data_IF_624434820164
#
_entry.id   IF_624434820164
#
_cell.length_a   1.000
_cell.length_b   1.000
_cell.length_c   1.000
_cell.angle_alpha   90.00
_cell.angle_beta   90.00
_cell.angle_gamma   90.00
#
_symmetry.space_group_name_H-M   'P 1'
#
loop_
_entity.id
_entity.type
_entity.pdbx_description
1 polymer ?
#
# COMPACT_ATOMS: atom_id res chain seq x y z
N UNK A 1 12.55 -12.42 19.20
CA UNK A 1 11.44 -12.96 18.33
C UNK A 1 10.12 -11.88 17.98
N UNK A 2 10.05 -11.60 17.04
CA UNK A 2 8.95 -10.52 16.59
C UNK A 2 7.46 -11.18 17.02
N UNK A 3 6.73 -10.25 18.31
CA UNK A 3 5.23 -10.56 18.26
C UNK A 3 4.47 -9.49 18.39
N UNK A 4 4.90 -8.52 17.21
CA UNK A 4 4.04 -7.61 16.95
C UNK A 4 4.19 -7.26 15.58
N UNK A 5 3.81 -7.63 14.45
CA UNK A 5 4.13 -7.18 12.90
C UNK A 5 2.93 -6.30 12.47
N UNK A 6 3.75 -5.10 12.02
CA UNK A 6 2.40 -4.14 11.34
C UNK A 6 2.62 -4.38 9.80
N UNK A 7 2.01 -4.26 8.97
CA UNK A 7 2.09 -4.62 7.31
C UNK A 7 1.58 -3.01 6.60
N UNK A 8 2.39 -1.95 6.19
CA UNK A 8 1.93 -0.88 5.43
C UNK A 8 1.20 -1.31 4.23
N UNK A 9 -0.08 -1.29 3.93
CA UNK A 9 -0.44 -1.00 2.05
C UNK A 9 -1.25 -0.21 1.78
N UNK A 10 -0.96 -0.34 0.88
CA UNK A 10 -1.76 0.60 -0.59
C UNK A 10 -2.90 0.12 -0.97
N UNK A 11 -3.26 0.83 -2.46
CA UNK A 11 -4.63 0.77 -3.79
C UNK A 11 -3.41 -0.02 -4.04
N UNK A 12 -1.87 -0.34 -3.95
CA UNK A 12 -1.73 -1.05 -5.29
C UNK A 12 -1.57 -2.60 -5.67
N UNK A 13 -1.26 -3.19 -6.70
CA UNK A 13 -1.35 -4.48 -7.11
C UNK A 13 -0.21 -5.48 -5.91
N UNK A 14 0.34 -4.51 -5.26
CA UNK A 14 1.34 -5.67 -4.69
C UNK A 14 0.79 -5.47 -2.94
N UNK A 15 0.11 -4.89 -2.69
CA UNK A 15 -0.84 -5.02 -1.57
C UNK A 15 -1.00 -6.74 -1.47
N UNK A 16 -1.72 -7.63 -1.90
CA UNK A 16 -1.80 -8.64 -1.81
C UNK A 16 -0.91 -9.67 -1.26
N UNK A 17 0.66 -9.16 -2.41
CA UNK A 17 1.92 -10.16 -1.82
C UNK A 17 2.34 -9.42 -0.83
N UNK A 18 2.19 -8.40 -0.20
CA UNK A 18 2.79 -8.02 0.90
C UNK A 18 1.98 -8.01 2.31
N UNK A 19 0.54 -8.22 1.90
CA UNK A 19 -0.26 -8.66 2.73
C UNK A 19 0.06 -10.37 2.89
N UNK A 20 -0.07 -11.19 2.65
CA UNK A 20 0.96 -12.72 2.07
C UNK A 20 1.92 -12.75 2.51
N UNK A 21 3.15 -11.89 2.26
CA UNK A 21 4.31 -12.33 3.33
C UNK A 21 3.87 -11.94 4.88
N UNK A 22 3.50 -11.10 5.39
CA UNK A 22 3.17 -10.50 6.50
C UNK A 22 2.65 -11.34 7.41
N UNK A 23 1.55 -12.10 7.07
CA UNK A 23 0.81 -13.37 7.25
C UNK A 23 1.81 -14.28 7.41
N UNK A 24 2.25 -14.77 6.17
CA UNK A 24 3.21 -15.99 6.76
C UNK A 24 4.20 -15.76 7.99
N UNK A 25 4.67 -14.63 7.92
CA UNK A 25 5.71 -14.32 9.17
C UNK A 25 5.00 -14.16 10.43
N UNK A 26 3.80 -13.81 10.50
CA UNK A 26 3.14 -13.24 11.35
C UNK A 26 2.53 -15.16 11.85
N UNK A 27 2.41 -15.77 11.42
CA UNK A 27 2.11 -17.06 11.56
C UNK A 27 3.40 -17.96 12.39
N UNK A 28 4.44 -17.92 11.37
CA UNK A 28 5.91 -18.70 11.70
C UNK A 28 5.91 -18.20 13.03
N UNK A 29 6.16 -16.90 13.38
CA UNK A 29 6.64 -16.14 14.64
C UNK A 29 5.40 -16.19 15.91
N UNK A 30 4.49 -16.75 15.52
CA UNK A 30 2.89 -16.49 16.76
C UNK A 30 2.66 -14.92 16.59
N UNK A 31 2.94 -13.90 16.22
CA UNK A 31 2.78 -12.54 16.30
C UNK A 31 1.59 -12.07 15.97
N UNK A 32 1.07 -10.66 16.50
CA UNK A 32 -0.08 -10.03 16.11
C UNK A 32 0.42 -9.71 15.07
N UNK A 33 -0.96 -8.73 14.51
CA UNK A 33 -0.35 -8.23 13.12
C UNK A 33 -1.33 -7.14 13.18
N UNK A 34 -0.96 -5.77 12.62
CA UNK A 34 -1.45 -4.83 12.53
C UNK A 34 -1.60 -4.40 10.89
N UNK A 35 -2.30 -4.19 10.53
CA UNK A 35 -2.30 -3.80 8.93
C UNK A 35 -3.22 -2.06 8.46
N UNK A 36 -2.25 -1.26 8.22
CA UNK A 36 -1.94 -0.23 8.24
C UNK A 36 -2.19 0.72 6.87
N UNK A 37 -3.39 1.35 6.88
CA UNK A 37 -3.35 2.34 5.29
C UNK A 37 -3.29 3.79 5.66
N UNK A 38 -2.47 4.46 5.01
CA UNK A 38 -2.06 5.93 5.37
C UNK A 38 -3.01 6.67 3.80
N UNK A 39 -4.14 7.09 4.51
CA UNK A 39 -5.05 7.93 3.70
C UNK A 39 -4.31 9.39 3.16
N UNK A 40 -3.98 9.30 1.96
CA UNK A 40 -2.58 10.22 1.36
C UNK A 40 -3.65 10.67 0.13
N UNK A 41 -3.54 12.24 -0.14
CA UNK A 41 -4.24 12.95 -1.05
C UNK A 41 -3.08 12.61 -2.48
N UNK A 42 -2.24 11.86 -2.23
CA UNK A 42 -1.32 11.92 -3.34
C UNK A 42 -1.06 9.86 -4.01
N UNK A 43 -2.12 9.34 -2.75
CA UNK A 43 -2.11 8.31 -3.16
C UNK A 43 -2.40 7.83 -4.33
N UNK A 44 -2.45 6.71 -5.38
CA UNK A 44 -3.39 5.91 -6.62
C UNK A 44 -4.66 6.07 -6.46
N UNK A 45 -5.73 6.42 -7.44
CA UNK A 45 -6.93 6.57 -7.08
C UNK A 45 -7.62 7.58 -5.77
N UNK A 46 -6.55 8.36 -5.11
CA UNK A 46 -7.26 9.46 -4.10
C UNK A 46 -7.89 10.54 -5.15
N UNK A 47 -9.44 11.05 -4.67
CA UNK A 47 -10.11 12.12 -5.38
C UNK A 47 -8.96 13.03 -5.05
N UNK A 48 -8.61 13.75 -6.64
CA UNK A 48 -8.22 14.87 -7.16
C UNK A 48 -8.46 16.09 -6.58
N UNK A 49 -8.01 16.77 -6.19
CA UNK A 49 -8.68 18.25 -5.76
C UNK A 49 -9.03 18.71 -7.05
N UNK A 50 -10.27 19.70 -6.87
CA UNK A 50 -10.70 20.24 -7.78
C UNK A 50 -9.71 21.77 -8.31
N UNK A 51 -9.40 21.39 -9.35
CA UNK A 51 -8.86 22.11 -10.32
C UNK A 51 -9.53 23.20 -10.99
N UNK A 52 -9.36 24.77 -10.85
CA UNK A 52 -9.71 25.65 -11.72
C UNK A 52 -9.23 25.26 -13.16
N UNK A 53 -10.13 25.27 -13.80
CA UNK A 53 -9.95 25.50 -15.34
C UNK A 53 -9.79 26.78 -16.09
N UNK A 54 -8.41 27.28 -15.76
CA UNK A 54 -7.88 29.03 -15.89
C UNK A 54 -8.60 29.44 -16.99
N UNK A 55 -9.69 28.67 -17.51
CA UNK A 55 -10.42 29.42 -19.27
C UNK A 55 -11.93 29.65 -18.46
N UNK A 56 -12.11 29.71 -17.54
CA UNK A 56 -13.79 29.37 -17.24
C UNK A 56 -14.57 30.79 -16.70
N UNK A 57 -14.74 31.92 -17.58
CA UNK A 57 -15.33 33.41 -17.75
C UNK A 57 -16.63 33.50 -16.40
N UNK A 58 -17.20 31.73 -16.38
CA UNK A 58 -17.89 32.09 -15.41
C UNK A 58 -17.92 31.76 -14.00
N UNK A 59 -18.40 32.36 -13.15
CA UNK A 59 -18.77 31.95 -11.45
C UNK A 59 -19.07 30.59 -11.02
N UNK A 60 -18.45 29.53 -11.58
CA UNK A 60 -18.71 28.38 -10.99
C UNK A 60 -19.39 28.48 -9.63
N UNK A 61 -20.14 28.27 -8.60
CA UNK A 61 -19.92 28.37 -7.51
C UNK A 61 -18.80 27.77 -6.68
N UNK A 62 -18.07 27.70 -6.04
CA UNK A 62 -16.67 27.09 -5.51
C UNK A 62 -17.14 26.25 -4.73
N UNK A 63 -18.68 26.45 -4.00
CA UNK A 63 -19.45 24.98 -3.28
C UNK A 63 -19.78 23.98 -4.03
N UNK A 64 -19.83 23.88 -5.02
CA UNK A 64 -21.00 22.29 -5.91
C UNK A 64 -19.16 21.68 -5.85
N UNK A 65 -18.24 22.68 -6.44
CA UNK A 65 -17.01 21.88 -6.72
C UNK A 65 -16.59 21.01 -5.32
N UNK A 66 -16.41 21.83 -4.58
CA UNK A 66 -15.67 21.54 -3.23
C UNK A 66 -16.93 20.33 -2.28
N UNK A 67 -18.11 20.78 -2.54
CA UNK A 67 -19.22 19.32 -1.92
C UNK A 67 -19.04 18.20 -2.67
N UNK A 68 -18.59 18.20 -3.83
CA UNK A 68 -18.42 17.08 -4.79
C UNK A 68 -16.98 16.29 -4.37
N UNK A 69 -16.01 16.73 -3.91
CA UNK A 69 -14.70 16.64 -3.74
C UNK A 69 -14.85 16.20 -2.12
N UNK A 70 -15.33 16.49 -1.33
CA UNK A 70 -15.40 15.74 -0.08
C UNK A 70 -16.49 14.67 -0.18
N UNK A 71 -17.62 15.03 -0.99
CA UNK A 71 -18.54 13.67 -0.72
C UNK A 71 -17.62 12.14 -1.53
N UNK A 72 -16.20 12.72 -2.35
CA UNK A 72 -15.63 11.40 -3.18
C UNK A 72 -14.41 11.42 -1.83
N UNK A 73 -13.81 11.84 -1.22
CA UNK A 73 -12.87 11.65 0.08
C UNK A 73 -13.68 10.62 1.04
N UNK A 74 -15.35 10.63 1.17
CA UNK A 74 -15.74 10.13 2.08
C UNK A 74 -16.08 8.92 1.75
N UNK A 75 -16.09 8.84 0.73
CA UNK A 75 -16.18 7.49 0.15
C UNK A 75 -15.37 6.81 -0.07
N UNK A 76 -14.14 7.61 -0.63
CA UNK A 76 -12.72 6.90 -0.54
C UNK A 76 -12.39 6.48 0.95
N UNK A 77 -12.53 7.07 1.63
CA UNK A 77 -12.62 7.00 3.08
C UNK A 77 -13.03 5.42 3.77
N UNK A 78 -14.31 5.41 3.12
CA UNK A 78 -15.67 4.18 4.01
C UNK A 78 -14.78 2.69 2.79
N UNK A 79 -14.69 3.06 1.53
CA UNK A 79 -14.23 1.97 0.82
C UNK A 79 -12.74 1.51 1.44
N UNK A 80 -12.10 2.13 1.53
CA UNK A 80 -10.44 1.95 2.17
C UNK A 80 -10.75 1.10 3.74
N UNK A 81 -11.97 1.55 4.53
CA UNK A 81 -11.97 0.80 6.10
C UNK A 81 -12.95 -0.21 5.79
N UNK A 82 -13.57 -0.40 4.92
CA UNK A 82 -14.36 -1.34 4.56
C UNK A 82 -12.91 -2.58 3.81
N UNK A 83 -12.57 -2.35 3.06
CA UNK A 83 -11.33 -3.44 2.60
C UNK A 83 -10.58 -3.71 3.54
N UNK A 84 -10.28 -2.88 4.31
CA UNK A 84 -9.30 -3.29 5.41
C UNK A 84 -9.27 -4.40 6.08
N UNK A 85 -11.04 -4.29 6.76
CA UNK A 85 -11.76 -4.91 7.62
C UNK A 85 -11.74 -6.42 6.74
N UNK A 86 -11.66 -6.66 5.68
CA UNK A 86 -11.94 -7.77 5.06
C UNK A 86 -10.58 -8.58 5.08
N UNK A 87 -9.32 -7.81 4.72
CA UNK A 87 -8.00 -7.83 4.74
C UNK A 87 -8.10 -8.16 6.23
N UNK A 88 -8.11 -7.59 7.25
CA UNK A 88 -8.09 -8.47 8.78
C UNK A 88 -8.33 -9.10 8.53
N UNK A 89 -9.79 -9.67 8.02
CA UNK A 89 -11.00 -10.84 8.62
C UNK A 89 -10.37 -12.24 8.34
N UNK A 90 -9.65 -11.48 6.59
CA UNK A 90 -8.74 -13.12 6.40
C UNK A 90 -7.27 -13.27 6.80
N UNK A 91 -6.86 -12.82 7.71
CA UNK A 91 -5.92 -12.99 8.17
C UNK A 91 -6.09 -13.43 9.71
N UNK A 92 -6.97 -12.95 10.07
CA UNK A 92 -7.84 -13.48 11.37
C UNK A 92 -8.36 -14.91 11.29
N UNK A 93 -8.77 -14.97 10.21
CA UNK A 93 -9.68 -16.39 9.98
C UNK A 93 -8.39 -17.95 9.66
N UNK A 94 -7.25 -17.36 9.37
CA UNK A 94 -6.10 -17.87 9.64
C UNK A 94 -5.45 -18.25 10.86
N UNK A 95 -5.99 -17.54 12.00
CA UNK A 95 -5.54 -17.53 13.13
C UNK A 95 -4.66 -16.75 13.83
N UNK A 96 -4.39 -15.37 12.84
CA UNK A 96 -3.69 -14.64 13.48
C UNK A 96 -4.43 -13.61 14.38
N UNK A 97 -4.43 -13.24 14.98
CA UNK A 97 -4.92 -11.97 15.86
C UNK A 97 -4.60 -10.52 14.93
N UNK A 98 -5.64 -9.91 14.40
CA UNK A 98 -5.26 -8.74 13.89
C UNK A 98 -6.20 -7.78 14.04
N UNK A 99 -5.41 -6.75 13.86
CA UNK A 99 -5.89 -5.42 14.39
C UNK A 99 -6.04 -4.73 12.95
N UNK A 100 -6.32 -3.60 12.45
CA UNK A 100 -6.39 -2.73 11.33
C UNK A 100 -6.80 -1.18 12.09
N UNK A 101 -6.08 -0.12 10.99
CA UNK A 101 -5.70 1.31 11.21
C UNK A 101 -6.02 1.97 10.00
N UNK A 102 -6.58 2.98 9.38
CA UNK A 102 -6.52 3.58 8.47
C UNK A 102 -6.51 5.22 8.76
N UNK A 103 -5.17 6.17 8.56
CA UNK A 103 -5.34 7.27 9.12
C UNK A 103 -4.92 8.41 8.18
N UNK A 104 -5.22 9.23 8.11
CA UNK A 104 -4.92 10.02 7.26
C UNK A 104 -3.31 11.42 7.58
N UNK A 105 -2.79 11.54 6.64
CA UNK A 105 -1.60 11.93 6.41
C UNK A 105 -0.73 12.04 5.93
N UNK A 106 1.10 11.96 6.07
CA UNK A 106 2.13 11.70 4.86
C UNK A 106 1.94 10.78 5.75
N UNK A 107 2.16 9.45 4.41
CA UNK A 107 2.65 7.81 4.64
C UNK A 107 3.88 7.73 5.81
N UNK A 108 5.00 7.70 5.04
CA UNK A 108 5.56 8.04 6.23
C UNK A 108 5.76 8.11 7.63
N UNK A 109 5.79 9.02 7.93
CA UNK A 109 4.75 9.57 9.47
C UNK A 109 4.03 8.69 9.82
N UNK A 110 2.96 8.48 9.29
CA UNK A 110 1.54 7.83 9.66
C UNK A 110 2.37 6.61 10.16
N UNK A 111 2.88 5.63 9.16
CA UNK A 111 3.35 4.16 9.37
C UNK A 111 4.15 4.35 11.02
N UNK A 112 5.24 4.92 10.68
CA UNK A 112 6.29 5.22 11.85
C UNK A 112 5.48 5.70 13.29
N UNK A 113 4.10 6.49 13.45
CA UNK A 113 3.29 6.83 14.60
C UNK A 113 2.37 5.98 15.04
N UNK A 114 2.37 4.93 14.11
CA UNK A 114 1.28 3.58 14.36
C UNK A 114 2.33 3.19 14.51
N UNK A 115 2.82 2.31 14.02
CA UNK A 115 4.47 1.32 14.54
C UNK A 115 4.45 1.87 16.33
N UNK A 116 4.77 2.85 16.23
CA UNK A 116 5.53 3.46 17.82
C UNK A 116 4.42 3.35 19.08
N UNK A 117 2.82 3.56 18.38
CA UNK A 117 1.74 3.95 19.45
C UNK A 117 1.56 2.42 19.83
N UNK A 118 1.57 1.51 18.96
CA UNK A 118 1.02 -0.13 18.85
C UNK A 118 2.05 -0.72 19.36
N UNK A 119 3.28 -0.54 19.45
CA UNK A 119 4.68 -0.99 19.84
C UNK A 119 5.11 -2.11 19.00
N UNK A 120 4.84 -2.11 17.31
CA UNK A 120 5.58 -3.09 16.86
C UNK A 120 7.10 -3.14 17.38
N UNK A 121 7.37 -4.21 16.42
CA UNK A 121 8.71 -5.31 16.38
C UNK A 121 9.41 -5.13 14.95
N UNK A 122 8.49 -4.97 14.01
CA UNK A 122 8.88 -5.23 12.74
C UNK A 122 7.62 -4.41 11.88
N UNK A 123 8.39 -3.51 10.83
CA UNK A 123 7.30 -3.42 10.01
C UNK A 123 7.87 -3.61 8.73
N UNK A 124 6.84 -4.02 8.25
CA UNK A 124 6.68 -4.84 6.58
C UNK A 124 6.30 -3.86 5.74
N UNK A 125 6.96 -3.60 4.85
CA UNK A 125 6.43 -2.14 3.71
C UNK A 125 7.03 -2.87 2.53
N UNK A 126 6.29 -2.34 1.30
CA UNK A 126 6.53 -2.75 -0.18
C UNK A 126 7.87 -1.53 -0.36
N UNK A 127 8.59 -1.70 -1.68
CA UNK A 127 9.30 -1.06 -2.12
C UNK A 127 8.46 -0.76 -3.72
N UNK A 128 7.37 0.29 -3.53
CA UNK A 128 6.86 1.22 -4.95
C UNK A 128 7.98 2.39 -5.05
N UNK A 129 8.83 1.96 -6.61
CA UNK A 129 8.74 3.03 -7.77
C UNK A 129 7.71 3.03 -7.75
N UNK A 130 7.13 4.69 -8.00
CA UNK A 130 6.06 5.13 -8.99
C UNK A 130 6.25 5.27 -10.79
N UNK A 131 7.65 5.07 -10.92
CA UNK A 131 7.55 5.03 -12.79
C UNK A 131 9.03 3.59 -12.51
N UNK A 132 8.39 2.54 -13.32
CA UNK A 132 9.40 1.78 -13.39
C UNK A 132 10.46 1.96 -13.96
N UNK A 133 11.32 3.30 -13.67
CA UNK A 133 12.78 3.04 -13.48
C UNK A 133 13.89 2.89 -12.43
N UNK A 134 14.30 1.37 -12.99
CA UNK A 134 15.54 0.92 -12.07
C UNK A 134 15.20 0.21 -10.85
N UNK A 135 15.47 -1.24 -10.77
CA UNK A 135 15.81 -2.31 -9.59
C UNK A 135 16.10 -1.71 -8.40
N UNK A 136 16.76 -0.52 -8.23
CA UNK A 136 17.35 0.00 -7.14
C UNK A 136 16.84 1.25 -6.53
N UNK A 137 15.96 1.77 -6.25
CA UNK A 137 15.37 2.66 -5.86
C UNK A 137 14.49 2.26 -5.01
N UNK A 138 14.39 2.87 -3.94
CA UNK A 138 13.45 2.30 -2.70
C UNK A 138 12.61 3.96 -2.73
N UNK A 139 11.46 3.42 -2.50
CA UNK A 139 10.33 4.26 -2.67
C UNK A 139 10.42 5.31 -1.70
N UNK A 140 9.84 6.73 -1.74
CA UNK A 140 10.20 7.72 -1.16
C UNK A 140 9.34 7.49 0.64
N UNK A 141 8.23 6.23 0.82
CA UNK A 141 7.84 6.13 1.82
C UNK A 141 8.46 5.09 2.37
N UNK A 142 9.20 3.81 1.76
CA UNK A 142 9.75 2.87 1.85
C UNK A 142 11.32 3.48 3.29
N UNK A 143 11.63 4.41 1.54
CA UNK A 143 12.56 5.04 2.57
C UNK A 143 12.83 6.12 3.93
N UNK A 144 11.74 7.03 3.67
CA UNK A 144 11.38 7.60 5.56
C UNK A 144 10.86 6.60 6.53
N UNK A 145 10.69 5.71 6.15
CA UNK A 145 9.93 4.74 7.32
C UNK A 145 11.72 4.02 7.38
N UNK A 146 12.30 3.66 6.36
CA UNK A 146 13.59 2.54 6.97
C UNK A 146 14.60 3.44 7.89
N UNK A 147 14.71 5.12 7.81
CA UNK A 147 15.08 5.87 8.76
C UNK A 147 15.07 6.53 9.80
N UNK A 148 13.21 6.63 10.09
CA UNK A 148 12.43 7.02 10.81
C UNK A 148 11.83 5.97 11.65
N UNK A 149 11.86 4.62 11.42
CA UNK A 149 11.03 3.52 12.62
C UNK A 149 11.60 3.36 13.25
N UNK A 150 11.21 3.08 14.50
CA UNK A 150 11.92 2.57 16.18
C UNK A 150 12.24 1.53 16.12
N UNK A 151 11.97 0.40 14.67
CA UNK A 151 12.00 -0.88 15.38
C UNK A 151 12.48 -1.67 14.01
N UNK A 152 12.80 -3.01 13.58
CA UNK A 152 13.09 -3.57 12.65
C UNK A 152 12.20 -3.43 11.38
N UNK A 153 12.76 -2.81 9.98
CA UNK A 153 12.10 -2.73 8.23
C UNK A 153 12.24 -4.11 7.79
N UNK A 154 11.20 -4.22 7.15
CA UNK A 154 11.57 -5.36 6.41
C UNK A 154 11.27 -4.70 5.01
N UNK A 155 11.66 -4.57 3.83
CA UNK A 155 11.01 -4.00 2.45
C UNK A 155 10.67 -5.35 1.73
N UNK A 156 9.58 -5.68 0.98
CA UNK A 156 9.35 -6.34 0.23
C UNK A 156 9.49 -5.96 -1.15
N UNK A 157 10.18 -6.44 -2.14
CA UNK A 157 10.45 -6.38 -3.62
C UNK A 157 9.28 -6.67 -4.39
N UNK A 158 8.58 -5.96 -5.22
CA UNK A 158 7.55 -6.57 -6.16
C UNK A 158 8.50 -7.81 -7.02
N UNK A 159 8.51 -8.77 -6.77
CA UNK A 159 9.04 -9.67 -7.97
C UNK A 159 8.00 -9.44 -9.47
N UNK A 160 8.11 -8.89 -10.11
CA UNK A 160 7.56 -9.49 -11.56
C UNK A 160 8.43 -10.41 -11.96
N UNK A 161 8.11 -11.70 -11.58
CA UNK A 161 8.51 -12.45 -12.35
C UNK A 161 7.83 -12.30 -13.84
N UNK A 162 8.67 -11.58 -14.59
CA UNK A 162 8.51 -11.67 -16.32
C UNK A 162 8.38 -13.04 -16.67
N UNK A 163 7.24 -13.46 -16.91
CA UNK A 163 6.70 -14.84 -17.48
C UNK A 163 7.59 -14.80 -18.52
N UNK A 164 8.91 -15.28 -18.69
CA UNK A 164 9.48 -15.71 -20.19
C UNK A 164 8.84 -16.33 -21.13
N UNK A 165 7.99 -15.95 -21.86
CA UNK A 165 7.33 -16.44 -23.24
C UNK A 165 8.08 -17.32 -23.21
N UNK A 166 7.03 -18.63 -23.90
CA UNK A 166 7.91 -20.22 -24.11
C UNK A 166 8.95 -19.53 -25.69
N UNK A 167 10.22 -19.23 -25.75
CA UNK A 167 10.71 -19.19 -27.09
C UNK A 167 10.43 -20.48 -28.09
N UNK A 168 9.58 -20.03 -28.89
CA UNK A 168 8.53 -21.09 -29.54
C UNK A 168 10.14 -21.20 -30.36
N UNK A 169 10.63 -22.46 -30.74
CA UNK A 169 12.15 -22.88 -31.47
C UNK A 169 11.40 -22.69 -32.62
N UNK A 170 11.43 -22.12 -33.79
CA UNK A 170 11.39 -22.13 -34.95
C UNK A 170 12.30 -23.46 -35.75
N UNK A 171 11.38 -24.44 -35.79
CA UNK A 171 11.79 -25.47 -36.30
C UNK A 171 12.31 -25.10 -38.19
N UNK A 172 13.48 -24.90 -38.50
CA UNK A 172 14.29 -25.17 -39.97
C UNK A 172 13.40 -26.34 -40.59
N UNK A 173 12.91 -26.77 -41.41
CA UNK A 173 12.83 -27.58 -42.31
C UNK A 173 12.47 -27.08 -43.75
N UNK A 174 13.57 -26.66 -44.40
CA UNK A 174 13.99 -26.68 -45.49
C UNK A 174 15.25 -27.34 -45.82
N UNK A 175 14.91 -28.26 -46.93
CA UNK A 175 15.49 -28.97 -48.16
C UNK A 175 14.58 -30.42 -48.49
N UNK A 176 14.22 -30.37 -49.69
CA UNK A 176 14.69 -31.06 -50.70
C UNK A 176 13.87 -30.68 -51.98
#
# INVERSE_FOLDING_TARGET
MYQKILVAVDHSSLRTHLLSKAIDLAKLMQADLMIVHALSAYEEGSPGLPVRAYHSYYPISDGVAWDTYQKRWETYEREGISELRQLAANASAQGIKTEFTQTAGDPGRVICDVATSWQADLIVIGNRGRSGLSEFFLGSVSNYVMHHAACSVLVVHSTEVEELAPTVAATADAIS
#
